data_IF_370277405538
#
_entry.id   IF_370277405538
#
_cell.length_a   1.000
_cell.length_b   1.000
_cell.length_c   1.000
_cell.angle_alpha   90.00
_cell.angle_beta   90.00
_cell.angle_gamma   90.00
#
_symmetry.space_group_name_H-M   'P 1'
#
loop_
_entity.id
_entity.type
_entity.pdbx_description
1 polymer ?
#
# COMPACT_ATOMS: atom_id res chain seq x y z
N UNK A 1 8.17 -35.99 26.47
CA UNK A 1 7.77 -34.42 26.36
C UNK A 1 8.24 -33.81 25.19
N UNK A 2 8.45 -34.26 23.97
CA UNK A 2 8.76 -33.36 22.87
C UNK A 2 7.42 -33.26 21.96
N UNK A 3 6.06 -34.38 22.27
CA UNK A 3 4.44 -34.24 22.00
C UNK A 3 4.00 -33.24 22.72
N UNK A 4 4.30 -33.15 24.24
CA UNK A 4 4.04 -32.32 24.73
C UNK A 4 4.24 -30.83 24.51
N UNK A 5 5.34 -30.49 24.48
CA UNK A 5 5.80 -29.01 23.60
C UNK A 5 5.21 -28.83 22.25
N UNK A 6 5.37 -30.01 21.43
CA UNK A 6 4.60 -29.59 20.08
C UNK A 6 3.55 -29.16 20.42
N UNK A 7 2.53 -30.40 21.50
CA UNK A 7 0.96 -29.59 21.34
C UNK A 7 0.89 -28.23 22.44
N UNK A 8 1.59 -27.92 23.35
CA UNK A 8 1.92 -26.59 24.00
C UNK A 8 2.33 -25.33 22.73
N UNK A 9 3.03 -25.81 21.89
CA UNK A 9 3.44 -24.42 20.59
C UNK A 9 2.19 -24.64 20.06
N UNK A 10 1.51 -25.54 19.43
CA UNK A 10 0.42 -25.69 19.06
C UNK A 10 -0.81 -25.22 19.41
N UNK A 11 -0.92 -24.98 21.02
CA UNK A 11 -2.00 -24.33 21.51
C UNK A 11 -1.45 -23.03 21.96
N UNK A 12 -0.03 -22.25 22.25
CA UNK A 12 0.60 -21.51 22.13
C UNK A 12 -0.06 -20.30 20.94
N UNK A 13 0.63 -20.96 19.56
CA UNK A 13 0.07 -20.80 18.28
C UNK A 13 -1.96 -19.89 17.49
N UNK A 14 -2.19 -21.02 18.80
CA UNK A 14 -3.91 -20.96 18.84
C UNK A 14 -4.39 -19.72 19.51
N UNK A 15 -3.51 -19.37 20.29
CA UNK A 15 -3.89 -17.71 20.88
C UNK A 15 -3.52 -16.71 20.30
N UNK A 16 -2.54 -16.46 19.44
CA UNK A 16 -2.13 -16.00 18.56
C UNK A 16 -3.83 -15.24 17.63
N UNK A 17 -5.17 -14.72 17.96
CA UNK A 17 -5.54 -14.18 16.98
C UNK A 17 -5.28 -12.70 17.70
N UNK A 18 -4.52 -12.33 16.23
CA UNK A 18 -4.19 -10.98 16.21
C UNK A 18 -5.20 -10.23 15.47
N UNK A 19 -6.28 -9.53 15.89
CA UNK A 19 -6.84 -8.67 15.21
C UNK A 19 -6.80 -7.32 14.33
N UNK A 20 -5.71 -6.84 14.67
CA UNK A 20 -5.24 -5.75 13.84
C UNK A 20 -3.47 -6.89 13.42
N UNK A 21 -3.00 -6.62 11.98
CA UNK A 21 -1.86 -7.09 11.40
C UNK A 21 -1.08 -6.97 12.30
N UNK A 22 -0.71 -5.35 12.90
CA UNK A 22 0.37 -4.57 13.61
C UNK A 22 0.48 -4.79 15.32
N UNK A 23 -0.50 -5.97 15.62
CA UNK A 23 -1.04 -5.54 16.92
C UNK A 23 -1.96 -4.67 17.93
N UNK A 24 -2.31 -5.53 19.50
CA UNK A 24 -2.98 -5.13 19.88
C UNK A 24 -2.90 -3.79 21.15
N UNK A 25 -2.18 -3.60 21.47
CA UNK A 25 -1.35 -2.61 22.34
C UNK A 25 -1.89 -1.12 22.46
N UNK A 26 -2.79 -0.49 22.76
CA UNK A 26 -3.48 0.75 22.37
C UNK A 26 -3.13 2.00 23.58
N UNK A 27 -2.21 2.62 23.47
CA UNK A 27 -1.99 3.76 24.41
C UNK A 27 -2.88 5.15 24.15
N UNK A 28 -3.93 5.36 25.50
CA UNK A 28 -5.15 5.97 24.63
C UNK A 28 -4.12 7.41 26.17
N UNK A 29 -3.89 8.68 25.54
CA UNK A 29 -3.29 9.78 26.19
C UNK A 29 -4.51 10.88 26.34
N UNK A 30 -4.85 10.97 27.46
CA UNK A 30 -5.55 11.67 28.02
C UNK A 30 -5.34 12.85 29.23
N UNK A 31 -5.66 13.76 29.10
CA UNK A 31 -4.89 14.79 30.81
C UNK A 31 -5.46 14.31 32.08
N UNK A 32 -7.07 14.72 32.01
CA UNK A 32 -7.94 14.04 33.00
C UNK A 32 -8.66 13.00 32.67
N UNK A 33 -8.41 11.70 33.37
CA UNK A 33 -8.69 10.37 33.16
C UNK A 33 -10.44 10.42 33.21
N UNK A 34 -11.02 11.21 34.14
CA UNK A 34 -12.25 11.89 34.18
C UNK A 34 -13.14 12.38 33.00
N UNK A 35 -12.30 12.45 31.91
CA UNK A 35 -12.86 12.61 30.69
C UNK A 35 -13.40 11.18 29.51
N UNK A 36 -12.53 10.30 30.69
CA UNK A 36 -12.93 8.89 29.60
C UNK A 36 -14.06 8.27 29.58
N UNK A 37 -15.09 8.83 30.69
CA UNK A 37 -16.73 8.31 30.57
C UNK A 37 -17.21 9.14 29.40
N UNK A 38 -16.72 10.37 28.98
CA UNK A 38 -17.50 11.25 27.48
C UNK A 38 -17.09 10.11 26.48
N UNK A 39 -16.35 9.30 26.23
CA UNK A 39 -16.19 8.56 25.29
C UNK A 39 -16.27 6.95 25.64
N UNK A 40 -17.04 6.64 25.83
CA UNK A 40 -17.37 5.16 27.06
C UNK A 40 -17.74 4.09 26.23
N UNK A 41 -18.56 4.80 24.98
CA UNK A 41 -19.25 4.04 23.60
C UNK A 41 -17.32 3.31 22.24
N UNK A 42 -17.32 4.60 22.64
CA UNK A 42 -16.29 4.48 21.61
C UNK A 42 -15.11 3.82 22.30
N UNK A 43 -14.44 3.76 23.30
CA UNK A 43 -13.57 3.02 24.03
C UNK A 43 -14.44 1.45 24.04
N UNK A 44 -15.18 1.38 24.25
CA UNK A 44 -16.33 -0.01 24.22
C UNK A 44 -16.00 -0.65 23.14
N UNK A 45 -16.30 -0.06 22.06
CA UNK A 45 -16.05 -0.69 20.77
C UNK A 45 -14.46 -0.92 20.52
N UNK A 46 -13.09 -0.37 20.72
CA UNK A 46 -12.16 -1.15 20.71
C UNK A 46 -12.02 -1.70 21.38
N UNK A 47 -12.32 -1.94 22.76
CA UNK A 47 -12.10 -3.00 23.68
C UNK A 47 -13.20 -4.39 22.94
N UNK A 48 -14.20 -4.30 22.47
CA UNK A 48 -14.64 -5.03 21.66
C UNK A 48 -14.24 -5.80 20.64
N UNK A 49 -13.37 -4.61 19.87
CA UNK A 49 -12.36 -5.05 18.69
C UNK A 49 -11.07 -6.06 19.45
N UNK A 50 -10.67 -5.99 20.70
CA UNK A 50 -9.79 -6.85 21.00
C UNK A 50 -8.67 -6.34 21.41
N UNK A 51 -8.61 -4.41 21.01
CA UNK A 51 -7.77 -3.76 21.69
C UNK A 51 -7.18 -3.76 23.39
N UNK A 52 -6.26 -3.59 23.69
CA UNK A 52 -5.95 -4.00 25.26
C UNK A 52 -5.39 -2.09 25.40
N UNK A 53 -6.75 -1.16 26.08
CA UNK A 53 -6.49 0.18 25.92
C UNK A 53 -5.69 0.31 27.25
N UNK A 54 -5.15 1.11 27.44
CA UNK A 54 -3.63 1.77 28.80
C UNK A 54 -4.28 3.13 28.53
N UNK A 55 -4.61 4.05 29.39
CA UNK A 55 -4.94 5.19 29.49
C UNK A 55 -3.58 6.05 30.72
N UNK A 56 -3.04 6.81 29.98
CA UNK A 56 -2.23 7.58 30.86
C UNK A 56 -2.40 9.22 30.34
N UNK A 57 -1.64 9.87 31.21
CA UNK A 57 -1.54 11.47 31.53
C UNK A 57 -0.46 11.65 30.73
N UNK A 58 -0.59 12.82 29.44
CA UNK A 58 0.67 13.23 29.19
C UNK A 58 1.69 13.98 30.19
N UNK A 59 1.32 14.06 31.40
CA UNK A 59 2.46 14.68 32.07
C UNK A 59 3.11 13.06 33.24
N UNK A 60 2.71 11.85 33.15
CA UNK A 60 2.64 11.06 33.75
C UNK A 60 4.20 10.54 33.69
N UNK A 61 4.73 10.57 34.87
CA UNK A 61 6.06 9.75 34.63
C UNK A 61 6.29 8.36 34.07
N UNK A 62 5.00 7.55 34.19
CA UNK A 62 5.32 6.27 33.52
C UNK A 62 5.12 6.08 32.21
N UNK A 63 4.62 7.20 31.55
CA UNK A 63 4.12 7.29 30.55
C UNK A 63 5.85 7.27 28.93
N UNK A 64 6.24 5.97 28.84
CA UNK A 64 7.15 5.50 27.59
C UNK A 64 6.49 4.69 26.17
N UNK A 65 6.96 5.76 25.28
CA UNK A 65 5.97 4.89 23.99
C UNK A 65 7.36 3.82 23.67
N UNK A 66 8.72 3.49 24.01
CA UNK A 66 9.60 2.76 23.71
C UNK A 66 10.14 2.37 25.14
N UNK A 67 10.67 0.42 25.16
CA UNK A 67 10.72 0.33 26.53
C UNK A 67 11.69 -0.95 25.90
N UNK A 68 13.07 -0.53 26.56
CA UNK A 68 14.48 -1.07 25.97
C UNK A 68 14.92 -0.82 24.53
N UNK A 69 14.10 -0.19 23.78
CA UNK A 69 14.57 0.12 22.27
C UNK A 69 13.49 -0.65 21.61
N UNK A 70 12.36 -0.91 21.82
CA UNK A 70 10.96 -1.35 21.69
C UNK A 70 10.37 -0.81 21.96
N UNK A 71 8.99 -0.92 20.67
CA UNK A 71 7.93 -0.14 21.18
C UNK A 71 6.91 -0.49 22.14
N UNK A 72 6.53 -0.05 23.22
CA UNK A 72 5.76 -0.09 24.39
C UNK A 72 4.41 -0.60 23.83
N UNK A 73 3.79 0.16 22.79
CA UNK A 73 2.87 -0.08 22.11
C UNK A 73 2.35 0.04 20.96
N UNK A 74 1.67 -0.70 19.96
CA UNK A 74 1.79 -0.84 18.87
C UNK A 74 1.01 0.39 18.09
N UNK A 75 -0.40 0.89 18.86
CA UNK A 75 -1.50 2.11 18.43
C UNK A 75 -1.06 2.94 19.41
N UNK A 76 -1.21 4.72 18.67
CA UNK A 76 -1.16 5.76 19.85
C UNK A 76 -2.90 6.61 19.69
N UNK A 77 -3.92 6.90 20.92
CA UNK A 77 -4.24 7.77 20.73
C UNK A 77 -4.50 8.97 20.93
N UNK A 78 -4.54 10.09 20.66
CA UNK A 78 -4.20 11.56 21.71
C UNK A 78 -5.36 12.21 21.27
N UNK A 79 -6.13 11.95 22.36
CA UNK A 79 -7.23 13.02 22.67
C UNK A 79 -6.82 14.52 23.04
N UNK A 80 -7.86 15.58 22.98
CA UNK A 80 -7.06 17.03 23.24
C UNK A 80 -6.88 17.45 24.70
N UNK A 81 -5.54 18.30 25.11
CA UNK A 81 -5.32 18.18 26.40
C UNK A 81 -5.79 19.64 26.36
N UNK A 82 -5.85 20.26 27.54
CA UNK A 82 -5.83 21.95 27.74
C UNK A 82 -4.08 22.06 28.14
N UNK A 83 -3.62 21.19 28.58
CA UNK A 83 -2.21 21.74 28.71
C UNK A 83 -1.13 22.20 27.26
N UNK A 84 -0.59 22.72 27.81
CA UNK A 84 -0.01 23.62 26.18
C UNK A 84 1.36 22.69 25.74
N UNK A 85 1.90 21.86 26.52
CA UNK A 85 2.73 20.62 25.67
C UNK A 85 2.13 19.02 26.95
N UNK A 86 2.93 18.24 26.31
CA UNK A 86 2.63 16.36 26.39
C UNK A 86 3.73 16.23 27.09
N UNK A 87 4.28 16.67 27.74
CA UNK A 87 5.88 16.59 28.51
C UNK A 87 6.62 15.81 27.37
N UNK A 88 7.87 15.16 28.18
CA UNK A 88 9.11 15.05 27.20
C UNK A 88 8.92 13.38 26.65
N UNK A 89 8.28 12.79 26.69
CA UNK A 89 7.73 10.92 26.07
C UNK A 89 7.02 11.65 24.82
N UNK A 90 6.51 12.92 24.85
CA UNK A 90 5.45 13.03 23.64
C UNK A 90 5.79 14.34 22.63
N UNK A 91 7.40 14.12 22.52
CA UNK A 91 7.93 15.69 21.64
C UNK A 91 7.81 15.13 20.34
N UNK A 92 7.52 15.99 19.10
CA UNK A 92 7.49 15.78 18.03
C UNK A 92 8.84 14.66 17.57
N UNK A 93 9.73 14.38 18.06
CA UNK A 93 10.64 13.49 17.25
C UNK A 93 10.53 12.01 17.54
N UNK A 94 9.73 12.10 19.43
CA UNK A 94 9.51 10.33 19.74
C UNK A 94 7.99 10.43 18.70
N UNK A 95 7.19 11.01 18.62
CA UNK A 95 5.99 10.84 17.56
C UNK A 95 6.15 10.43 16.62
N UNK A 96 7.24 11.08 15.39
CA UNK A 96 8.27 10.21 14.48
C UNK A 96 8.86 9.39 14.15
N UNK A 97 9.58 9.11 15.69
CA UNK A 97 10.18 7.59 15.81
C UNK A 97 9.32 6.72 15.54
N UNK A 98 8.40 6.55 16.30
CA UNK A 98 7.38 5.57 16.32
C UNK A 98 6.37 5.34 15.48
N UNK A 99 5.92 6.45 14.20
CA UNK A 99 5.35 6.28 13.34
C UNK A 99 6.62 5.17 11.84
N UNK A 100 7.98 6.16 12.09
CA UNK A 100 9.09 4.75 11.51
C UNK A 100 9.32 3.90 12.14
N UNK A 101 8.91 3.32 13.08
CA UNK A 101 8.84 2.28 14.04
C UNK A 101 7.73 1.30 13.32
N UNK A 102 6.46 1.87 12.39
CA UNK A 102 5.67 0.67 12.31
C UNK A 102 4.61 1.16 13.32
N UNK A 103 4.61 2.40 13.99
CA UNK A 103 3.85 2.68 15.12
C UNK A 103 2.82 3.72 14.61
N UNK A 104 1.24 3.25 14.89
CA UNK A 104 0.37 4.04 14.07
C UNK A 104 -0.71 5.18 15.42
N UNK A 105 -1.01 5.77 14.97
CA UNK A 105 -1.54 7.19 15.79
C UNK A 105 -2.80 7.60 15.26
N UNK A 106 -4.23 7.82 16.20
CA UNK A 106 -4.88 8.49 15.83
C UNK A 106 -5.16 9.95 16.42
N UNK A 107 -4.54 11.17 16.31
CA UNK A 107 -4.67 12.05 16.54
C UNK A 107 -6.02 12.96 16.59
N UNK A 108 -6.73 13.06 17.53
CA UNK A 108 -7.65 13.93 17.28
C UNK A 108 -7.68 15.33 18.09
N UNK A 109 -8.56 16.67 17.79
CA UNK A 109 -8.15 18.36 17.73
C UNK A 109 -9.73 18.64 18.19
N UNK A 110 -9.50 19.36 18.68
CA UNK A 110 -10.84 19.99 19.09
C UNK A 110 -10.39 21.80 19.19
N UNK A 111 -11.80 22.60 18.71
CA UNK A 111 -11.32 23.91 18.81
C UNK A 111 -11.65 24.21 20.51
N UNK A 112 -12.41 23.78 21.65
CA UNK A 112 -12.63 23.74 22.67
C UNK A 112 -10.80 24.05 23.21
N UNK A 113 -10.02 23.63 23.01
CA UNK A 113 -8.80 23.14 23.86
C UNK A 113 -7.79 22.96 22.52
N UNK A 114 -6.70 24.33 22.75
CA UNK A 114 -6.06 24.33 22.23
C UNK A 114 -4.40 23.30 21.71
N UNK A 115 -4.54 23.16 20.44
CA UNK A 115 -3.45 22.35 19.98
C UNK A 115 -2.35 22.18 20.65
N UNK A 116 -1.80 21.64 21.52
CA UNK A 116 -0.22 21.66 21.87
C UNK A 116 1.09 21.96 21.11
N UNK A 117 2.02 23.00 21.29
CA UNK A 117 2.99 23.16 20.49
C UNK A 117 3.73 22.25 19.96
N UNK A 118 4.04 20.90 20.34
CA UNK A 118 4.54 19.61 19.92
C UNK A 118 3.50 18.54 19.04
N UNK A 119 2.49 18.94 19.28
CA UNK A 119 1.13 18.54 18.28
C UNK A 119 1.32 19.57 16.51
N UNK A 120 1.21 21.04 17.14
CA UNK A 120 1.54 21.29 15.96
C UNK A 120 2.82 21.29 15.04
N UNK A 121 4.07 21.17 15.50
CA UNK A 121 5.52 20.56 15.19
C UNK A 121 5.23 20.05 14.40
N UNK A 122 4.72 18.71 14.81
CA UNK A 122 4.82 17.46 13.97
C UNK A 122 3.81 17.92 13.03
N UNK A 123 2.30 18.20 13.27
CA UNK A 123 1.67 18.43 12.09
C UNK A 123 2.43 18.93 10.80
N UNK A 124 3.19 19.90 11.30
CA UNK A 124 4.22 20.42 10.35
C UNK A 124 5.16 19.98 9.83
N UNK A 125 5.72 18.97 9.97
CA UNK A 125 6.47 17.96 9.60
C UNK A 125 5.81 17.28 8.33
N UNK A 126 4.44 16.66 9.03
CA UNK A 126 4.10 15.86 7.97
C UNK A 126 3.47 16.82 7.17
N UNK A 127 3.39 17.85 6.90
CA UNK A 127 2.91 18.95 6.08
C UNK A 127 1.57 19.08 6.27
N UNK A 128 0.87 19.13 7.50
CA UNK A 128 -0.20 19.60 7.70
C UNK A 128 -0.50 20.69 8.05
N UNK A 129 -1.19 21.57 7.85
CA UNK A 129 -1.24 22.69 8.49
C UNK A 129 -2.72 23.33 9.33
N UNK A 130 -2.36 23.91 10.45
CA UNK A 130 -3.49 24.23 11.68
C UNK A 130 -3.91 25.59 11.38
N UNK A 131 -4.67 26.29 11.75
CA UNK A 131 -5.45 27.82 12.12
C UNK A 131 -4.06 28.20 12.44
N UNK A 132 -3.63 29.47 12.22
CA UNK A 132 -2.49 30.13 12.89
C UNK A 132 -3.29 30.42 15.02
N UNK A 133 -4.77 30.88 14.64
CA UNK A 133 -5.84 30.93 15.87
C UNK A 133 -5.82 29.43 16.09
N UNK A 134 -5.87 29.42 17.82
CA UNK A 134 -5.92 28.14 18.45
C UNK A 134 -7.45 28.29 19.18
N UNK A 135 -8.14 29.03 18.27
CA UNK A 135 -9.49 28.66 18.88
C UNK A 135 -10.94 29.16 17.29
N UNK A 136 -9.97 28.50 16.45
CA UNK A 136 -10.51 28.61 15.06
C UNK A 136 -11.91 27.31 15.09
N UNK A 137 -12.55 27.71 14.51
CA UNK A 137 -13.75 26.32 14.36
C UNK A 137 -13.87 26.15 12.76
N UNK A 138 -14.85 24.83 12.45
CA UNK A 138 -15.32 25.47 11.25
C UNK A 138 -16.88 25.44 11.17
N UNK A 139 -17.32 26.66 10.11
CA UNK A 139 -18.81 26.88 10.68
C UNK A 139 -19.36 26.82 9.13
N UNK A 140 -20.36 26.74 9.03
CA UNK A 140 -21.56 26.96 7.72
C UNK A 140 -22.83 26.91 8.17
N UNK A 141 -23.21 27.91 7.56
CA UNK A 141 -24.51 28.63 7.86
C UNK A 141 -25.88 27.74 7.06
N UNK A 142 -25.25 26.99 5.60
CA UNK A 142 -26.13 26.20 4.91
C UNK A 142 -26.14 24.48 5.98
N UNK A 143 -25.27 24.17 5.99
CA UNK A 143 -25.17 22.72 6.49
C UNK A 143 -25.17 22.39 7.66
N UNK A 144 -25.52 23.73 8.99
CA UNK A 144 -25.19 22.91 9.86
C UNK A 144 -26.74 22.19 10.85
N UNK A 145 -26.48 21.65 11.78
CA UNK A 145 -27.48 21.22 12.72
C UNK A 145 -28.27 22.37 13.62
N UNK A 146 -29.75 22.32 12.95
CA UNK A 146 -30.53 23.23 13.36
C UNK A 146 -30.81 23.12 14.88
N UNK A 147 -31.23 21.52 15.69
CA UNK A 147 -31.45 21.32 16.69
C UNK A 147 -30.45 21.61 17.95
N UNK A 148 -29.08 21.51 17.57
CA UNK A 148 -28.24 21.37 18.63
C UNK A 148 -27.05 22.89 18.45
N UNK A 149 -27.37 23.86 17.27
CA UNK A 149 -26.54 24.69 16.70
C UNK A 149 -27.11 25.71 15.92
N UNK A 150 -28.24 26.01 16.75
CA UNK A 150 -29.21 27.19 15.93
C UNK A 150 -28.99 28.53 15.73
N UNK A 151 -27.60 28.78 16.25
CA UNK A 151 -27.54 30.28 16.30
C UNK A 151 -25.48 30.06 15.92
N UNK A 152 -25.26 29.60 16.53
CA UNK A 152 -23.32 28.92 16.89
C UNK A 152 -22.99 28.84 15.25
N UNK A 153 -23.82 27.88 14.82
CA UNK A 153 -23.42 26.77 13.40
C UNK A 153 -22.38 26.38 13.28
N UNK A 154 -21.62 25.91 14.51
CA UNK A 154 -20.52 25.22 14.82
C UNK A 154 -20.78 23.64 14.50
N UNK A 155 -21.68 22.99 14.44
CA UNK A 155 -21.85 21.81 14.40
C UNK A 155 -22.17 21.56 12.91
N UNK A 156 -21.18 21.14 12.07
CA UNK A 156 -21.37 20.86 10.49
C UNK A 156 -21.93 19.64 10.26
N UNK A 157 -22.55 19.33 9.43
CA UNK A 157 -23.17 17.89 8.86
C UNK A 157 -23.26 18.37 7.64
N UNK A 158 -22.18 16.54 7.51
CA UNK A 158 -21.39 16.44 5.98
C UNK A 158 -21.75 14.79 5.66
N UNK A 159 -21.96 14.82 4.61
CA UNK A 159 -22.43 13.28 4.39
C UNK A 159 -21.10 12.67 4.11
N UNK A 160 -21.08 11.16 3.61
CA UNK A 160 -20.34 10.63 3.81
C UNK A 160 -19.30 11.08 2.52
N UNK A 161 -18.01 10.63 2.46
CA UNK A 161 -17.18 11.00 1.85
C UNK A 161 -17.31 9.92 0.44
N UNK A 162 -17.18 10.66 -0.97
CA UNK A 162 -16.73 9.92 -1.72
C UNK A 162 -15.56 9.36 -2.12
N UNK A 163 -15.19 8.59 -3.31
CA UNK A 163 -14.27 7.96 -3.09
C UNK A 163 -13.17 9.24 -4.04
N UNK A 164 -11.85 9.92 -2.96
CA UNK A 164 -10.88 10.48 -3.29
C UNK A 164 -10.52 10.82 -5.14
N UNK A 165 -10.83 9.55 -5.74
CA UNK A 165 -10.38 9.49 -7.28
C UNK A 165 -11.48 8.50 -8.04
N UNK A 166 -11.90 7.87 -9.15
CA UNK A 166 -12.23 7.19 -9.80
C UNK A 166 -11.47 5.84 -9.69
N UNK A 167 -11.73 4.70 -9.64
CA UNK A 167 -11.08 3.88 -9.46
C UNK A 167 -10.60 3.67 -8.04
N UNK A 168 -10.47 3.80 -7.34
CA UNK A 168 -9.97 3.93 -5.63
C UNK A 168 -11.35 3.20 -4.46
N UNK A 169 -11.10 2.17 -4.18
CA UNK A 169 -11.96 2.07 -2.71
C UNK A 169 -12.24 2.81 -2.13
N UNK A 170 -13.59 2.82 -1.61
CA UNK A 170 -13.41 3.74 -0.52
C UNK A 170 -14.16 3.12 0.75
N UNK A 171 -13.40 3.03 1.56
CA UNK A 171 -13.31 2.61 2.89
C UNK A 171 -14.40 3.14 3.59
N UNK A 172 -15.23 4.63 3.55
CA UNK A 172 -15.43 5.36 4.07
C UNK A 172 -16.89 6.21 3.96
N UNK A 173 -17.35 5.33 2.86
CA UNK A 173 -18.49 5.61 2.25
C UNK A 173 -19.46 5.71 2.79
N UNK A 174 -19.81 4.63 3.92
CA UNK A 174 -21.20 4.06 4.28
C UNK A 174 -21.31 2.99 3.65
N UNK A 175 -22.76 2.68 4.12
CA UNK A 175 -23.04 1.49 3.20
C UNK A 175 -24.73 1.82 2.82
N UNK A 176 -25.31 2.98 3.47
CA UNK A 176 -27.18 3.48 3.21
C UNK A 176 -26.60 4.70 2.63
N UNK A 177 -27.53 5.42 1.45
CA UNK A 177 -27.39 6.43 0.58
C UNK A 177 -28.04 7.26 1.56
N UNK A 178 -27.79 8.89 1.58
CA UNK A 178 -27.91 9.80 2.34
C UNK A 178 -27.71 9.35 3.84
N UNK A 179 -26.05 8.96 4.12
CA UNK A 179 -25.89 9.20 5.60
C UNK A 179 -25.51 9.81 6.10
N UNK A 180 -25.80 10.83 7.26
CA UNK A 180 -25.01 12.24 7.50
C UNK A 180 -23.83 11.78 8.72
N UNK A 181 -22.86 12.59 8.62
CA UNK A 181 -21.92 12.45 10.16
C UNK A 181 -21.83 14.00 10.37
N UNK A 182 -21.97 13.82 11.91
CA UNK A 182 -21.85 15.50 12.46
C UNK A 182 -20.93 15.83 12.72
N UNK A 183 -20.39 16.56 13.01
CA UNK A 183 -18.82 17.30 12.88
C UNK A 183 -19.05 18.63 14.15
N UNK A 184 -19.15 18.57 15.22
CA UNK A 184 -19.12 19.32 15.92
C UNK A 184 -18.15 20.10 15.96
N UNK A 185 -18.02 21.25 16.75
CA UNK A 185 -16.73 22.29 16.79
C UNK A 185 -15.63 21.60 16.33
N UNK A 186 -15.66 21.62 14.97
CA UNK A 186 -14.33 20.87 14.22
C UNK A 186 -13.27 21.97 14.18
N UNK A 187 -12.00 21.61 14.22
CA UNK A 187 -10.53 22.26 13.48
C UNK A 187 -10.26 21.80 11.83
N UNK A 188 -10.83 22.90 11.38
CA UNK A 188 -10.42 22.49 9.77
C UNK A 188 -8.79 22.21 9.40
N UNK A 189 -8.54 21.60 8.67
CA UNK A 189 -6.71 21.79 8.45
C UNK A 189 -6.46 21.77 7.14
N UNK A 190 -5.68 22.61 6.38
CA UNK A 190 -5.11 22.43 4.97
C UNK A 190 -3.77 21.67 4.74
N UNK A 191 -3.49 21.00 4.21
CA UNK A 191 -3.21 19.70 3.23
C UNK A 191 -1.89 21.03 2.48
N UNK A 192 -0.24 20.93 2.55
CA UNK A 192 0.61 21.16 1.70
C UNK A 192 0.57 20.13 0.28
N UNK A 193 0.91 20.80 -0.77
CA UNK A 193 1.38 20.05 -2.10
C UNK A 193 2.19 19.35 -2.04
N UNK A 194 3.32 18.69 -1.27
CA UNK A 194 4.88 19.10 -0.89
C UNK A 194 5.14 16.92 -1.32
N UNK A 195 3.83 16.96 -0.01
CA UNK A 195 3.97 15.29 0.58
C UNK A 195 3.06 14.72 -0.64
N UNK A 196 3.54 13.54 -0.95
CA UNK A 196 2.04 12.71 -1.96
C UNK A 196 1.55 11.70 -0.58
N UNK A 197 2.03 11.47 0.12
CA UNK A 197 1.29 10.40 1.19
C UNK A 197 0.16 10.98 1.93
N UNK A 198 -0.22 12.51 1.66
CA UNK A 198 -1.31 12.48 2.74
C UNK A 198 -2.67 12.78 2.16
N UNK A 199 -3.44 12.04 2.14
CA UNK A 199 -4.95 11.88 1.16
C UNK A 199 -5.82 12.36 2.52
N UNK A 200 -6.84 13.35 2.05
CA UNK A 200 -8.46 13.87 2.62
C UNK A 200 -8.74 12.77 2.95
N UNK A 201 -9.41 12.45 3.81
CA UNK A 201 -10.97 11.15 4.35
C UNK A 201 -12.17 12.09 3.61
N UNK A 202 -12.59 13.26 4.94
CA UNK A 202 -13.20 14.09 4.62
C UNK A 202 -13.02 15.28 4.53
N UNK A 203 -13.56 16.16 3.56
CA UNK A 203 -13.46 17.65 3.66
C UNK A 203 -14.67 18.50 3.90
N UNK A 204 -14.71 19.45 4.19
CA UNK A 204 -15.16 20.60 4.63
C UNK A 204 -16.71 20.43 3.38
N UNK A 205 -18.13 21.25 3.77
CA UNK A 205 -18.77 21.39 2.10
C UNK A 205 -18.29 22.77 1.74
N UNK A 206 -18.61 23.02 0.29
CA UNK A 206 -18.07 23.99 -0.24
C UNK A 206 -18.90 25.46 0.28
N UNK A 207 -19.59 25.49 1.40
CA UNK A 207 -19.53 26.91 2.02
C UNK A 207 -19.54 27.15 3.08
N UNK A 208 -18.69 26.47 3.67
CA UNK A 208 -17.84 26.15 5.49
C UNK A 208 -16.49 27.45 4.96
N UNK A 209 -16.04 28.03 6.43
CA UNK A 209 -15.31 28.29 6.42
C UNK A 209 -15.01 28.37 7.60
N UNK A 210 -13.44 28.77 8.31
CA UNK A 210 -12.50 28.52 9.28
C UNK A 210 -12.85 29.99 9.92
N UNK A 211 -13.53 29.83 11.19
CA UNK A 211 -14.17 31.14 11.72
C UNK A 211 -13.06 31.19 13.68
N UNK A 212 -13.03 32.25 14.10
CA UNK A 212 -12.90 32.40 15.60
C UNK A 212 -13.67 33.11 16.44
N UNK A 213 -14.84 32.71 16.85
CA UNK A 213 -15.87 33.11 17.73
C UNK A 213 -15.44 34.11 18.58
N UNK A 214 -13.76 34.29 18.90
CA UNK A 214 -13.14 35.83 19.62
C UNK A 214 -12.84 36.48 18.71
N UNK A 215 -12.74 36.87 17.92
CA UNK A 215 -12.46 38.21 17.09
C UNK A 215 -14.02 38.37 16.07
N UNK A 216 -15.08 37.78 16.70
CA UNK A 216 -16.32 38.58 15.91
C UNK A 216 -16.16 39.85 16.01
N UNK A 217 -15.61 40.82 16.19
CA UNK A 217 -15.95 42.47 15.96
C UNK A 217 -15.51 42.76 14.51
N UNK A 218 -14.62 41.96 13.89
CA UNK A 218 -13.93 42.17 12.62
C UNK A 218 -14.34 41.33 11.61
N UNK A 219 -15.01 41.97 10.50
CA UNK A 219 -15.40 41.12 9.65
C UNK A 219 -13.80 40.45 9.38
N UNK A 220 -14.48 38.88 8.89
CA UNK A 220 -13.57 38.13 8.44
C UNK A 220 -13.04 38.63 7.01
N UNK A 221 -11.91 39.18 7.26
CA UNK A 221 -11.66 39.49 5.68
C UNK A 221 -10.46 38.37 4.97
N UNK A 222 -10.12 37.76 6.00
CA UNK A 222 -8.84 36.27 5.45
C UNK A 222 -9.40 35.89 5.94
N UNK A 223 -10.36 34.14 5.87
CA UNK A 223 -10.14 33.22 6.99
C UNK A 223 -9.23 32.36 6.50
N UNK A 224 -8.25 31.38 7.21
CA UNK A 224 -7.38 30.59 7.20
C UNK A 224 -7.72 29.43 5.61
N UNK A 225 -8.70 29.10 5.82
CA UNK A 225 -9.34 28.46 4.78
C UNK A 225 -10.81 28.19 4.39
N UNK A 226 -11.17 28.16 2.80
CA UNK A 226 -12.35 28.48 2.68
C UNK A 226 -13.03 27.02 2.20
N UNK A 227 -14.03 26.84 2.00
CA UNK A 227 -14.75 25.28 0.91
C UNK A 227 -14.01 23.97 1.54
N UNK A 228 -13.88 23.48 0.23
CA UNK A 228 -13.64 21.93 0.30
C UNK A 228 -11.90 21.92 0.67
N UNK A 229 -11.46 23.53 0.58
CA UNK A 229 -9.34 22.94 0.90
C UNK A 229 -9.90 22.77 2.01
N UNK A 230 -10.26 23.31 3.45
CA UNK A 230 -10.26 22.47 4.49
C UNK A 230 -10.69 21.14 4.99
N UNK A 231 -9.87 20.45 4.90
CA UNK A 231 -10.45 18.89 5.57
C UNK A 231 -10.31 18.83 6.81
N UNK A 232 -11.78 18.27 7.02
CA UNK A 232 -12.15 17.89 8.72
C UNK A 232 -11.41 16.16 9.18
N UNK A 233 -11.02 15.69 8.27
CA UNK A 233 -10.13 14.08 8.56
C UNK A 233 -9.02 13.69 7.59
N UNK A 234 -8.10 13.85 7.57
CA UNK A 234 -6.82 13.41 7.11
C UNK A 234 -6.41 12.36 7.79
N UNK A 235 -5.41 11.58 6.66
CA UNK A 235 -4.68 10.45 7.24
C UNK A 235 -3.43 11.13 6.29
N UNK A 236 -2.35 10.63 6.50
CA UNK A 236 -1.11 10.01 6.02
C UNK A 236 -0.50 8.56 6.06
N UNK A 237 0.23 8.02 4.96
CA UNK A 237 0.33 6.21 4.81
C UNK A 237 1.60 6.74 4.99
N UNK A 238 2.88 6.22 5.45
CA UNK A 238 4.02 6.77 5.91
C UNK A 238 5.09 5.25 4.69
N UNK A 239 5.91 5.91 3.97
CA UNK A 239 6.45 4.49 3.26
C UNK A 239 6.73 3.28 3.94
N UNK A 240 7.12 2.76 5.04
CA UNK A 240 6.50 1.55 5.83
C UNK A 240 5.26 0.92 6.01
N UNK A 241 4.55 1.71 5.51
CA UNK A 241 2.82 1.44 5.80
C UNK A 241 2.07 2.20 7.35
N UNK A 242 3.11 2.56 7.84
CA UNK A 242 2.43 3.20 8.77
C UNK A 242 1.85 4.24 9.11
N UNK A 243 0.59 3.88 10.05
CA UNK A 243 -0.67 4.90 9.68
C UNK A 243 -1.09 6.47 10.16
N UNK A 244 -1.13 7.63 9.99
CA UNK A 244 -1.21 8.75 10.83
C UNK A 244 -2.86 9.48 10.28
N UNK A 245 -3.18 9.75 11.28
CA UNK A 245 -4.84 9.86 11.08
C UNK A 245 -5.23 11.23 12.11
N UNK A 246 -5.52 12.26 11.67
CA UNK A 246 -6.05 13.58 12.39
C UNK A 246 -7.77 13.45 12.05
N UNK A 247 -8.16 13.11 13.12
CA UNK A 247 -9.34 13.96 13.23
C UNK A 247 -9.81 15.22 13.74
N UNK A 248 -10.30 16.25 13.02
CA UNK A 248 -10.62 17.79 13.16
C UNK A 248 -11.66 17.96 14.56
N UNK A 249 -12.45 16.59 15.36
CA UNK A 249 -13.01 17.06 16.33
C UNK A 249 -13.31 15.51 17.08
N UNK A 250 -12.48 15.84 18.46
CA UNK A 250 -12.52 14.50 19.16
C UNK A 250 -14.09 14.58 19.70
N UNK A 251 -15.08 15.56 19.67
CA UNK A 251 -16.33 16.07 20.37
C UNK A 251 -16.95 14.60 19.15
N UNK A 252 -16.97 14.43 17.90
CA UNK A 252 -17.63 13.38 17.20
C UNK A 252 -17.43 11.95 17.74
N UNK A 253 -16.47 12.15 18.50
CA UNK A 253 -16.18 10.64 19.30
C UNK A 253 -17.20 10.25 20.41
N UNK A 254 -17.85 11.48 21.31
CA UNK A 254 -18.31 11.62 22.38
C UNK A 254 -19.63 11.28 22.48
N UNK A 255 -20.01 10.36 23.54
CA UNK A 255 -21.30 9.32 23.25
C UNK A 255 -22.91 9.95 23.33
N UNK A 256 -22.42 11.14 23.51
CA UNK A 256 -23.68 12.19 23.17
C UNK A 256 -23.98 11.95 21.36
N UNK A 257 -22.50 12.19 20.52
CA UNK A 257 -22.56 12.29 19.49
C UNK A 257 -23.06 11.32 18.65
N UNK A 258 -22.57 9.78 18.94
CA UNK A 258 -22.32 8.31 18.74
C UNK A 258 -23.62 8.29 17.71
N UNK A 259 -25.29 8.41 18.15
CA UNK A 259 -26.34 8.55 17.66
C UNK A 259 -27.30 9.53 17.98
N UNK A 260 -26.55 10.86 17.59
CA UNK A 260 -27.50 12.30 17.59
C UNK A 260 -28.31 11.81 17.15
N UNK A 261 -29.40 12.86 17.19
CA UNK A 261 -30.82 13.50 16.06
C UNK A 261 -30.23 14.27 15.50
N UNK A 262 -30.24 14.47 14.39
CA UNK A 262 -29.90 15.61 13.44
C UNK A 262 -30.21 16.12 12.46
N UNK A 263 -30.38 18.20 12.29
CA UNK A 263 -31.13 18.10 11.47
C UNK A 263 -30.73 19.44 10.76
N UNK A 264 -30.33 19.27 9.20
CA UNK A 264 -30.25 20.55 8.75
C UNK A 264 -31.36 21.22 8.60
N UNK A 265 -31.30 22.88 7.94
CA UNK A 265 -32.51 23.31 8.30
C UNK A 265 -33.64 23.42 7.18
N UNK A 266 -35.00 22.83 7.20
CA UNK A 266 -35.73 22.75 6.42
C UNK A 266 -35.62 21.05 6.28
N UNK A 267 -34.57 20.19 6.47
CA UNK A 267 -34.68 18.92 5.98
C UNK A 267 -35.04 18.13 7.18
N UNK A 268 -35.39 16.61 7.12
CA UNK A 268 -35.84 15.89 7.67
C UNK A 268 -34.86 15.40 8.89
N UNK A 269 -35.48 15.21 10.07
CA UNK A 269 -34.84 14.45 10.74
C UNK A 269 -33.79 13.12 10.90
N UNK A 270 -32.37 12.80 10.92
CA UNK A 270 -31.81 11.73 10.56
C UNK A 270 -31.12 11.58 11.86
N UNK A 271 -30.50 10.43 11.89
CA UNK A 271 -29.64 9.76 12.72
C UNK A 271 -28.13 10.01 12.04
N UNK A 272 -27.19 10.43 13.22
CA UNK A 272 -26.01 10.66 12.85
C UNK A 272 -24.87 9.04 12.80
N UNK A 273 -24.65 8.94 11.76
CA UNK A 273 -23.68 8.09 11.62
C UNK A 273 -22.16 7.98 12.30
N UNK A 274 -21.86 9.08 13.13
CA UNK A 274 -20.43 9.20 14.18
C UNK A 274 -20.00 7.75 14.74
N UNK A 275 -20.32 6.83 14.95
CA UNK A 275 -20.41 5.43 15.57
C UNK A 275 -19.49 4.72 14.82
N UNK A 276 -20.66 4.51 13.34
CA UNK A 276 -20.25 3.44 11.62
C UNK A 276 -18.37 4.50 11.28
N UNK A 277 -18.72 5.40 11.13
CA UNK A 277 -17.53 6.32 10.94
C UNK A 277 -16.21 6.34 11.81
N UNK A 278 -16.18 6.30 12.78
CA UNK A 278 -15.60 6.46 13.86
C UNK A 278 -14.82 4.81 13.68
N UNK A 279 -15.24 3.95 13.50
CA UNK A 279 -14.96 2.91 13.56
C UNK A 279 -13.96 2.78 12.56
N UNK A 280 -14.47 2.92 11.50
CA UNK A 280 -14.26 3.15 9.94
C UNK A 280 -13.07 3.68 9.88
N UNK A 281 -12.68 5.08 10.27
CA UNK A 281 -11.57 5.86 10.79
C UNK A 281 -10.45 4.94 11.63
N UNK A 282 -10.67 4.29 12.97
CA UNK A 282 -9.68 4.07 13.83
C UNK A 282 -9.37 2.64 13.18
N UNK A 283 -10.58 1.97 12.40
CA UNK A 283 -10.14 0.71 11.62
C UNK A 283 -9.27 0.57 10.75
N UNK A 284 -8.99 1.74 9.73
CA UNK A 284 -7.97 2.07 9.17
C UNK A 284 -6.93 2.70 9.83
N UNK A 285 -6.95 3.57 10.46
CA UNK A 285 -5.46 4.05 11.42
C UNK A 285 -4.90 2.58 11.87
N UNK A 286 -5.61 1.63 12.78
CA UNK A 286 -5.37 1.06 13.47
C UNK A 286 -4.47 -0.46 12.68
N UNK A 287 -4.59 -0.53 11.51
CA UNK A 287 -4.18 -1.83 10.70
C UNK A 287 -5.41 -3.00 10.51
N UNK A 288 -6.32 -2.51 10.49
CA UNK A 288 -7.87 -4.00 10.93
C UNK A 288 -8.30 -4.00 9.31
N UNK A 289 -8.54 -2.84 8.46
CA UNK A 289 -8.85 -2.96 6.48
C UNK A 289 -7.62 -2.27 6.13
N UNK A 290 -7.53 -2.78 5.09
CA UNK A 290 -7.17 -1.96 3.57
C UNK A 290 -5.33 -2.68 3.72
N UNK A 291 -4.97 -3.48 4.91
CA UNK A 291 -3.70 -3.95 4.53
C UNK A 291 -3.46 -5.06 3.53
N UNK A 292 -2.55 -5.01 2.81
CA UNK A 292 -2.61 -6.10 2.22
C UNK A 292 -1.04 -6.95 2.43
N UNK A 293 -0.97 -7.99 1.88
CA UNK A 293 0.05 -8.71 1.97
C UNK A 293 0.73 -9.71 0.92
N UNK A 294 1.54 -9.88 1.01
CA UNK A 294 2.57 -10.91 -0.30
C UNK A 294 2.67 -11.83 0.07
N UNK A 295 1.79 -13.19 -0.51
CA UNK A 295 2.16 -14.26 0.14
C UNK A 295 3.04 -15.21 -0.29
N UNK A 296 3.01 -15.00 -1.30
CA UNK A 296 4.06 -15.90 -2.35
C UNK A 296 4.30 -15.06 -3.45
N UNK A 297 5.60 -15.44 -4.20
CA UNK A 297 5.88 -14.89 -5.65
C UNK A 297 6.50 -16.16 -6.23
N UNK A 298 6.05 -16.28 -7.54
CA UNK A 298 6.67 -17.64 -8.10
C UNK A 298 7.16 -17.16 -9.46
N UNK A 299 8.13 -17.74 -10.67
CA UNK A 299 8.32 -17.10 -11.72
C UNK A 299 8.76 -18.54 -12.38
N UNK A 300 8.67 -19.06 -13.32
CA UNK A 300 9.68 -20.29 -14.07
C UNK A 300 9.24 -20.04 -15.48
N UNK A 301 9.61 -21.13 -16.34
CA UNK A 301 9.99 -20.94 -17.43
C UNK A 301 8.58 -21.70 -18.17
N UNK A 302 8.11 -21.19 -19.51
CA UNK A 302 6.75 -21.98 -19.83
C UNK A 302 6.98 -21.63 -21.30
N UNK A 303 8.00 -22.61 -21.59
CA UNK A 303 8.00 -22.64 -23.87
C UNK A 303 7.50 -23.85 -23.79
N UNK A 304 6.98 -23.94 -24.96
CA UNK A 304 6.48 -24.87 -26.17
C UNK A 304 7.59 -26.19 -25.89
N UNK A 305 6.91 -27.44 -25.43
CA UNK A 305 7.52 -28.79 -25.31
C UNK A 305 7.65 -28.94 -23.69
N UNK A 306 8.22 -28.27 -22.60
CA UNK A 306 7.70 -27.95 -21.44
C UNK A 306 6.73 -29.08 -20.85
N UNK A 307 6.63 -30.31 -20.30
CA UNK A 307 5.43 -30.65 -19.38
C UNK A 307 5.25 -30.19 -17.97
N UNK A 308 4.62 -29.13 -17.57
CA UNK A 308 4.57 -29.00 -16.18
C UNK A 308 5.78 -28.34 -15.27
N UNK A 309 5.49 -27.42 -14.70
CA UNK A 309 6.43 -26.41 -14.03
C UNK A 309 6.88 -27.54 -12.80
N UNK A 310 7.93 -28.37 -13.30
CA UNK A 310 8.98 -29.51 -12.23
C UNK A 310 9.17 -28.37 -11.04
N UNK A 311 9.01 -28.47 -10.06
CA UNK A 311 9.03 -28.10 -8.38
C UNK A 311 10.92 -27.35 -8.23
N UNK A 312 11.46 -28.14 -8.81
CA UNK A 312 12.79 -27.64 -8.95
C UNK A 312 13.20 -26.74 -10.11
N UNK A 313 12.37 -26.42 -11.04
CA UNK A 313 12.91 -24.97 -11.83
C UNK A 313 11.99 -23.50 -11.73
N UNK A 314 11.58 -23.96 -10.62
CA UNK A 314 10.68 -22.52 -9.81
C UNK A 314 11.35 -21.64 -9.49
N UNK A 315 11.40 -20.52 -9.89
CA UNK A 315 12.11 -18.93 -9.48
C UNK A 315 13.54 -19.64 -9.60
N UNK A 316 14.25 -19.49 -10.93
CA UNK A 316 15.41 -19.78 -11.35
C UNK A 316 15.87 -18.42 -11.04
N UNK A 317 17.43 -18.62 -10.96
CA UNK A 317 18.00 -17.29 -10.75
C UNK A 317 18.50 -16.76 -12.39
N UNK A 318 18.80 -17.62 -13.32
CA UNK A 318 18.94 -17.28 -14.58
C UNK A 318 18.13 -17.63 -15.86
N UNK A 319 17.48 -16.69 -17.11
CA UNK A 319 16.86 -16.94 -17.70
C UNK A 319 17.89 -16.36 -19.38
N UNK A 320 17.55 -17.26 -20.32
CA UNK A 320 18.09 -16.37 -21.58
C UNK A 320 17.23 -15.54 -22.29
N UNK A 321 17.67 -14.80 -22.79
CA UNK A 321 16.65 -13.83 -24.05
C UNK A 321 15.89 -14.81 -24.76
N UNK A 322 14.54 -13.64 -24.61
CA UNK A 322 13.89 -14.45 -25.65
C UNK A 322 13.22 -15.61 -25.21
N UNK A 323 13.56 -15.73 -23.90
CA UNK A 323 12.61 -16.88 -23.29
C UNK A 323 11.02 -16.61 -22.87
N UNK A 324 9.98 -17.48 -22.76
CA UNK A 324 8.98 -17.31 -22.46
C UNK A 324 8.47 -17.86 -21.13
N UNK A 325 8.41 -16.49 -20.44
CA UNK A 325 8.23 -17.03 -18.78
C UNK A 325 6.61 -16.55 -18.14
N UNK A 326 6.54 -17.42 -17.32
CA UNK A 326 5.58 -17.06 -16.45
C UNK A 326 5.33 -16.27 -15.18
N UNK A 327 5.05 -15.46 -14.71
CA UNK A 327 5.47 -14.73 -13.23
C UNK A 327 3.92 -14.64 -12.39
N UNK A 328 3.92 -14.99 -11.21
CA UNK A 328 3.00 -15.11 -10.40
C UNK A 328 2.93 -14.77 -9.03
N UNK A 329 1.98 -13.74 -8.73
CA UNK A 329 2.31 -12.86 -7.19
C UNK A 329 1.06 -13.52 -6.53
N UNK A 330 1.00 -13.77 -5.35
CA UNK A 330 -0.24 -14.12 -4.72
C UNK A 330 -0.66 -13.02 -3.43
N UNK A 331 -1.48 -12.29 -3.43
CA UNK A 331 -1.81 -11.10 -2.62
C UNK A 331 -3.37 -11.64 -1.79
N UNK A 332 -3.15 -11.23 -0.82
CA UNK A 332 -4.14 -11.17 0.74
C UNK A 332 -4.53 -9.78 0.80
N UNK A 333 -5.97 -9.83 1.39
CA UNK A 333 -6.18 -8.57 1.86
C UNK A 333 -6.98 -8.85 3.18
N UNK A 334 -6.23 -8.13 4.54
CA UNK A 334 -6.65 -8.03 5.75
C UNK A 334 -8.24 -7.11 6.08
N UNK A 335 -9.13 -7.80 6.49
CA UNK A 335 -10.31 -7.13 6.17
C UNK A 335 -10.96 -7.73 7.55
N UNK A 336 -10.78 -6.70 8.53
CA UNK A 336 -11.22 -6.66 10.21
C UNK A 336 -10.68 -8.04 10.76
N UNK A 337 -11.06 -9.32 10.46
CA UNK A 337 -10.64 -10.17 11.34
C UNK A 337 -10.04 -11.36 10.83
N UNK A 338 -9.97 -11.25 9.05
CA UNK A 338 -9.34 -12.35 8.47
C UNK A 338 -8.82 -11.88 7.27
N UNK A 339 -8.17 -12.68 6.67
CA UNK A 339 -7.40 -12.12 5.07
C UNK A 339 -8.13 -13.11 4.14
N UNK A 340 -8.48 -11.92 3.42
CA UNK A 340 -9.48 -12.39 2.57
C UNK A 340 -9.09 -12.10 0.86
N UNK A 341 -9.11 -12.89 -0.06
CA UNK A 341 -8.62 -12.81 -1.09
C UNK A 341 -8.83 -11.25 -2.23
N UNK A 342 -7.47 -10.96 -2.05
CA UNK A 342 -7.46 -9.38 -2.70
C UNK A 342 -8.49 -9.20 -3.72
N UNK A 343 -9.02 -8.20 -4.40
CA UNK A 343 -9.81 -7.55 -5.67
C UNK A 343 -9.51 -6.13 -5.61
N UNK A 344 -8.85 -6.08 -6.57
CA UNK A 344 -8.56 -4.50 -6.97
C UNK A 344 -9.82 -3.74 -7.77
N UNK A 345 -9.97 -2.34 -7.37
CA UNK A 345 -11.05 -1.47 -7.47
C UNK A 345 -11.31 -1.61 -9.38
N UNK A 346 -12.69 -1.63 -9.42
CA UNK A 346 -13.22 -1.57 -11.14
C UNK A 346 -12.51 -0.51 -11.85
N UNK A 347 -11.49 -0.73 -12.64
CA UNK A 347 -10.63 -0.21 -13.43
C UNK A 347 -8.96 0.12 -12.68
N UNK A 348 -8.80 -0.87 -12.36
CA UNK A 348 -7.13 -0.80 -11.12
C UNK A 348 -6.83 -1.87 -11.81
N UNK A 349 -5.91 -2.01 -11.61
CA UNK A 349 -4.94 -3.27 -12.23
C UNK A 349 -3.74 -3.84 -11.60
N UNK A 350 -3.37 -4.90 -11.18
CA UNK A 350 -1.98 -5.10 -10.48
C UNK A 350 -0.82 -5.03 -11.77
N UNK A 351 0.33 -4.23 -11.70
CA UNK A 351 0.96 -4.71 -13.10
C UNK A 351 2.25 -4.98 -12.43
N UNK A 352 3.21 -5.81 -13.31
CA UNK A 352 4.46 -6.03 -13.10
C UNK A 352 4.96 -5.58 -13.97
N UNK A 353 6.30 -4.77 -13.49
CA UNK A 353 7.35 -4.19 -14.40
C UNK A 353 8.56 -5.17 -14.93
N UNK A 354 9.02 -5.28 -15.72
CA UNK A 354 10.07 -6.34 -16.03
C UNK A 354 11.58 -5.11 -16.37
N UNK A 355 12.16 -4.61 -15.50
CA UNK A 355 13.16 -3.54 -15.86
C UNK A 355 14.54 -3.78 -15.08
N UNK A 356 15.60 -3.21 -16.07
CA UNK A 356 17.13 -3.20 -15.83
C UNK A 356 17.29 -1.90 -14.85
N UNK A 357 17.40 -0.80 -15.76
CA UNK A 357 17.82 0.74 -15.22
C UNK A 357 16.17 1.54 -15.00
N UNK A 358 15.03 1.38 -16.44
CA UNK A 358 13.97 1.61 -16.88
C UNK A 358 13.02 0.37 -17.18
N UNK A 359 12.09 0.11 -17.31
CA UNK A 359 10.95 -0.54 -17.56
C UNK A 359 10.72 -0.96 -19.03
N UNK A 360 11.45 -2.64 -18.87
CA UNK A 360 11.41 -2.91 -20.79
C UNK A 360 9.72 -3.27 -21.03
N UNK A 361 9.28 -4.12 -20.27
CA UNK A 361 7.79 -4.39 -20.04
C UNK A 361 7.22 -4.10 -18.88
N UNK A 362 5.54 -3.32 -18.66
CA UNK A 362 4.79 -3.39 -18.16
C UNK A 362 3.61 -3.94 -18.57
N UNK A 363 3.38 -5.12 -17.56
CA UNK A 363 1.98 -5.77 -18.63
C UNK A 363 1.18 -5.71 -17.04
N UNK A 364 -0.48 -6.05 -17.28
CA UNK A 364 -1.09 -6.32 -16.38
C UNK A 364 -1.52 -7.62 -16.13
N UNK A 365 -1.59 -7.85 -14.65
CA UNK A 365 -1.74 -9.32 -14.20
C UNK A 365 -2.90 -9.63 -14.08
N UNK A 366 -3.03 -10.62 -14.71
CA UNK A 366 -4.74 -11.23 -14.68
C UNK A 366 -4.93 -12.08 -13.10
N UNK A 367 -5.73 -12.19 -12.79
CA UNK A 367 -6.44 -12.62 -11.28
C UNK A 367 -6.63 -14.64 -12.31
N UNK A 368 -6.07 -15.42 -11.88
CA UNK A 368 -6.07 -16.88 -12.41
C UNK A 368 -6.45 -17.76 -11.64
N UNK A 369 -6.29 -17.53 -10.16
CA UNK A 369 -6.81 -18.48 -9.39
C UNK A 369 -7.05 -17.60 -7.99
N UNK A 370 -8.02 -18.27 -7.35
CA UNK A 370 -8.54 -17.59 -6.07
C UNK A 370 -8.72 -18.25 -5.03
N UNK A 371 -7.98 -18.29 -4.25
CA UNK A 371 -8.12 -19.17 -2.81
C UNK A 371 -8.79 -18.34 -1.81
N UNK A 372 -9.44 -19.42 -0.83
CA UNK A 372 -9.92 -18.48 0.16
C UNK A 372 -9.69 -17.56 1.15
N UNK A 373 -8.35 -17.37 0.99
CA UNK A 373 -7.73 -16.29 1.77
C UNK A 373 -6.44 -15.43 1.22
N UNK A 374 -6.66 -15.63 -0.12
CA UNK A 374 -5.22 -14.88 -1.24
C UNK A 374 -6.00 -15.29 -2.56
N UNK A 375 -5.27 -13.98 -3.44
CA UNK A 375 -5.65 -14.24 -4.84
C UNK A 375 -4.44 -14.44 -6.02
N UNK A 376 -4.20 -14.98 -6.37
CA UNK A 376 -3.02 -15.33 -7.67
C UNK A 376 -3.11 -14.41 -8.72
N UNK A 377 -2.02 -13.64 -9.24
CA UNK A 377 -2.05 -12.80 -10.10
C UNK A 377 -1.35 -13.15 -11.07
N UNK A 378 -1.15 -13.47 -12.23
CA UNK A 378 -0.42 -13.67 -13.36
C UNK A 378 -0.37 -13.41 -14.33
N UNK A 379 1.19 -13.49 -15.19
CA UNK A 379 1.02 -13.13 -16.16
C UNK A 379 2.40 -13.91 -16.97
N UNK A 380 2.04 -13.96 -18.14
CA UNK A 380 3.17 -15.25 -19.23
C UNK A 380 3.79 -13.90 -20.52
N UNK A 381 4.73 -13.57 -20.50
CA UNK A 381 5.39 -12.93 -21.52
C UNK A 381 6.68 -13.57 -21.94
N UNK A 382 7.42 -13.03 -22.65
CA UNK A 382 8.59 -13.74 -23.48
C UNK A 382 9.31 -11.62 -23.08
N UNK A 383 10.45 -12.66 -22.89
CA UNK A 383 11.93 -11.56 -21.92
C UNK A 383 12.55 -10.97 -23.31
N UNK A 384 12.97 -9.43 -23.16
CA UNK A 384 13.70 -8.96 -24.34
C UNK A 384 14.58 -9.86 -25.06
N UNK A 385 15.18 -9.14 -26.04
CA UNK A 385 16.54 -9.28 -26.30
C UNK A 385 17.59 -8.67 -26.07
N UNK A 386 17.63 -8.16 -24.91
CA UNK A 386 18.77 -7.52 -24.23
C UNK A 386 18.91 -8.32 -23.05
N UNK A 387 20.22 -9.00 -22.83
CA UNK A 387 20.67 -9.38 -21.54
C UNK A 387 21.47 -8.32 -20.53
N UNK A 388 21.36 -9.08 -19.29
CA UNK A 388 21.67 -8.39 -18.48
C UNK A 388 21.20 -8.94 -16.72
N UNK A 389 20.91 -7.75 -15.82
CA UNK A 389 20.88 -7.91 -14.69
C UNK A 389 19.12 -7.39 -14.55
N UNK A 390 17.93 -8.18 -14.37
CA UNK A 390 16.21 -7.87 -14.78
C UNK A 390 16.05 -7.80 -13.32
N UNK A 391 14.86 -7.04 -12.96
CA UNK A 391 13.87 -7.53 -11.65
C UNK A 391 12.40 -7.51 -12.33
N UNK A 392 12.28 -8.68 -11.77
CA UNK A 392 10.64 -8.34 -11.67
C UNK A 392 9.75 -7.44 -10.50
N UNK A 393 9.15 -6.52 -10.94
CA UNK A 393 9.41 -5.24 -9.98
C UNK A 393 7.33 -5.27 -9.73
N UNK A 394 6.83 -5.73 -8.25
CA UNK A 394 5.40 -5.31 -8.77
C UNK A 394 5.10 -4.18 -7.32
N UNK A 395 4.53 -3.05 -8.03
CA UNK A 395 4.86 -2.16 -7.10
C UNK A 395 3.36 -1.67 -7.19
N UNK A 396 2.31 -1.53 -5.93
CA UNK A 396 1.07 -1.00 -5.71
C UNK A 396 0.81 -0.47 -5.09
N UNK A 397 0.95 0.48 -5.17
CA UNK A 397 0.40 1.93 -4.20
C UNK A 397 -0.98 2.45 -4.67
N UNK A 398 -1.84 2.63 -3.58
CA UNK A 398 -3.09 3.15 -3.71
C UNK A 398 -3.69 4.01 -2.51
N UNK A 399 -4.32 5.16 -2.62
CA UNK A 399 -4.72 5.65 -1.05
C UNK A 399 -5.56 4.59 -0.57
N UNK A 400 -5.73 4.42 0.74
CA UNK A 400 -5.94 3.86 1.57
C UNK A 400 -5.71 2.32 2.07
N UNK A 401 -5.03 1.53 1.12
CA UNK A 401 -4.12 0.26 0.96
C UNK A 401 -2.94 0.31 1.04
N UNK A 402 -2.26 -0.88 2.17
CA UNK A 402 -0.86 -0.59 2.20
C UNK A 402 0.31 -0.89 1.10
N UNK A 403 1.18 -0.11 1.05
CA UNK A 403 1.61 -0.24 -0.13
C UNK A 403 2.01 -1.59 -0.21
N UNK A 404 2.29 -2.39 -1.48
CA UNK A 404 3.44 -3.15 -1.79
C UNK A 404 4.70 -2.93 -2.68
N UNK A 405 6.44 -3.10 -2.49
CA UNK A 405 6.79 -3.31 -3.29
C UNK A 405 7.75 -4.69 -2.97
N UNK A 406 7.60 -5.40 -4.20
CA UNK A 406 8.13 -6.44 -4.13
C UNK A 406 9.40 -6.65 -5.39
N UNK A 407 10.04 -7.16 -5.03
CA UNK A 407 11.28 -6.98 -6.33
C UNK A 407 11.90 -8.54 -6.65
N UNK A 408 12.03 -9.03 -7.25
CA UNK A 408 12.86 -10.41 -7.72
C UNK A 408 13.77 -10.25 -8.66
N UNK A 409 15.22 -10.24 -8.34
CA UNK A 409 16.15 -9.74 -9.29
C UNK A 409 16.05 -11.29 -9.88
N UNK A 410 16.79 -11.37 -11.32
CA UNK A 410 17.14 -12.42 -11.97
C UNK A 410 18.34 -11.94 -13.16
N UNK A 411 19.35 -13.25 -13.55
CA UNK A 411 19.42 -12.41 -14.78
C UNK A 411 19.75 -13.55 -15.79
N UNK A 412 19.10 -12.22 -17.24
CA UNK A 412 19.18 -12.88 -18.49
C UNK A 412 20.36 -13.03 -19.10
N UNK A 413 20.48 -13.63 -19.78
CA UNK A 413 21.53 -14.43 -20.30
C UNK A 413 21.56 -14.43 -22.19
N UNK A 414 22.53 -14.20 -22.60
CA UNK A 414 22.49 -14.46 -23.92
C UNK A 414 22.24 -16.01 -24.57
N UNK A 415 22.32 -16.10 -25.74
CA UNK A 415 22.31 -18.20 -25.91
C UNK A 415 23.80 -18.36 -25.93
N UNK A 416 23.50 -19.40 -25.59
CA UNK A 416 24.82 -20.21 -25.24
C UNK A 416 25.51 -20.74 -26.56
N UNK A 417 26.49 -21.25 -26.95
CA UNK A 417 27.08 -21.78 -28.54
C UNK A 417 26.05 -22.51 -29.20
N UNK A 418 25.37 -23.87 -28.08
CA UNK A 418 24.84 -24.99 -28.29
C UNK A 418 23.28 -24.53 -28.35
N UNK A 419 23.10 -23.82 -27.97
CA UNK A 419 21.48 -23.14 -28.26
C UNK A 419 21.21 -22.82 -29.98
N UNK A 420 22.08 -22.58 -30.53
CA UNK A 420 21.59 -21.91 -31.84
C UNK A 420 20.82 -22.73 -32.64
N UNK A 421 20.48 -22.88 -33.53
CA UNK A 421 19.83 -23.55 -34.91
C UNK A 421 20.75 -23.99 -35.65
N UNK A 422 21.29 -25.30 -35.37
CA UNK A 422 22.54 -25.86 -35.98
C UNK A 422 21.87 -26.03 -37.62
N UNK A 423 23.52 -26.15 -38.26
CA UNK A 423 23.46 -25.85 -39.97
C UNK A 423 22.26 -26.54 -40.42
N UNK A 424 21.98 -27.83 -40.27
CA UNK A 424 20.96 -28.95 -40.99
C UNK A 424 19.48 -27.96 -40.53
N UNK A 425 18.94 -27.67 -39.86
CA UNK A 425 17.77 -26.62 -39.72
C UNK A 425 17.39 -25.67 -40.79
N UNK A 426 19.19 -24.93 -41.03
CA UNK A 426 18.52 -23.42 -41.80
C UNK A 426 18.63 -23.77 -43.28
N UNK A 427 17.49 -23.42 -43.74
CA UNK A 427 17.49 -24.14 -45.22
C UNK A 427 18.55 -23.41 -46.39
N UNK A 428 19.26 -22.27 -46.08
CA UNK A 428 20.02 -21.82 -46.65
C UNK A 428 21.83 -22.05 -46.42
N UNK A 429 22.09 -23.06 -45.53
CA UNK A 429 23.04 -23.78 -45.00
C UNK A 429 23.33 -24.83 -45.67
N UNK A 430 22.14 -25.57 -46.53
CA UNK A 430 22.55 -26.97 -47.49
C UNK A 430 23.49 -26.50 -48.57
N UNK A 431 23.55 -25.81 -49.69
CA UNK A 431 24.56 -25.44 -50.61
C UNK A 431 26.24 -25.80 -49.84
N UNK A 432 26.48 -25.19 -48.45
CA UNK A 432 27.23 -25.22 -48.56
C UNK A 432 27.87 -27.00 -47.32
N UNK A 433 26.69 -27.40 -47.19
CA UNK A 433 26.78 -28.81 -46.08
C UNK A 433 27.10 -29.63 -47.74
N UNK A 434 26.25 -29.53 -48.63
CA UNK A 434 26.45 -30.36 -49.84
C UNK A 434 27.87 -30.50 -50.42
N UNK A 435 27.90 -29.26 -50.30
CA UNK A 435 29.85 -28.91 -51.32
C UNK A 435 30.54 -29.48 -50.31
N UNK A 436 30.55 -29.57 -48.98
CA UNK A 436 31.54 -30.53 -48.25
C UNK A 436 31.26 -31.72 -48.84
N UNK A 437 29.84 -32.31 -48.78
CA UNK A 437 29.81 -34.14 -48.87
C UNK A 437 30.21 -34.21 -50.88
N UNK A 438 30.20 -33.63 -51.35
CA UNK A 438 30.61 -33.61 -52.67
C UNK A 438 32.31 -33.75 -52.78
N UNK A 439 32.77 -32.47 -51.82
CA UNK A 439 34.52 -32.45 -51.72
C UNK A 439 34.93 -33.68 -51.43
N UNK A 440 33.94 -33.85 -50.26
CA UNK A 440 34.72 -35.76 -49.35
C UNK A 440 34.31 -36.83 -50.54
N UNK A 441 33.47 -36.78 -50.93
CA UNK A 441 33.01 -37.45 -52.18
C UNK A 441 33.95 -37.71 -52.90
N UNK A 442 34.16 -36.53 -53.69
CA UNK A 442 35.04 -36.38 -55.27
C UNK A 442 36.60 -36.60 -54.53
N UNK A 443 36.84 -36.22 -53.26
CA UNK A 443 38.16 -36.60 -52.94
C UNK A 443 38.31 -37.91 -53.14
N UNK A 444 37.43 -38.99 -52.18
CA UNK A 444 37.54 -40.41 -52.32
C UNK A 444 37.66 -41.11 -53.85
N UNK A 445 36.88 -40.35 -54.32
CA UNK A 445 36.88 -41.46 -55.87
C UNK A 445 38.08 -41.05 -56.98
N UNK A 446 38.56 -39.61 -56.66
CA UNK A 446 40.25 -38.88 -57.19
C UNK A 446 41.44 -39.88 -56.24
N UNK A 447 41.33 -39.96 -55.11
CA UNK A 447 41.90 -41.10 -54.51
C UNK A 447 41.82 -42.63 -54.96
N UNK A 448 40.52 -43.11 -55.43
CA UNK A 448 40.81 -44.04 -56.09
C UNK A 448 40.91 -44.38 -57.58
N UNK A 449 40.80 -43.58 -58.04
CA UNK A 449 41.35 -43.27 -59.70
C UNK A 449 42.79 -43.03 -59.50
N UNK A 450 43.40 -42.36 -58.76
CA UNK A 450 44.56 -41.90 -58.46
C UNK A 450 45.36 -43.07 -58.47
N UNK A 451 44.75 -44.39 -57.57
CA UNK A 451 45.65 -45.20 -57.23
C UNK A 451 45.84 -46.34 -58.32
N UNK A 452 44.47 -46.45 -58.83
CA UNK A 452 44.59 -47.37 -60.29
C UNK A 452 44.53 -47.02 -61.20
N UNK A 453 44.96 -45.96 -61.94
CA UNK A 453 44.92 -45.20 -62.53
C UNK A 453 46.57 -45.48 -63.27
N UNK A 454 46.70 -46.48 -64.67
CA UNK A 454 48.08 -46.33 -65.28
C UNK A 454 48.67 -45.57 -65.58
N UNK A 455 49.61 -45.36 -65.75
CA UNK A 455 50.89 -44.38 -66.25
C UNK A 455 50.49 -44.15 -67.65
N UNK A 456 50.15 -43.21 -68.87
CA UNK A 456 50.55 -43.44 -70.07
C UNK A 456 51.86 -43.97 -70.81
N UNK A 457 52.02 -45.05 -71.31
CA UNK A 457 53.10 -45.48 -71.88
C UNK A 457 53.64 -44.27 -72.35
N UNK A 458 55.25 -44.19 -72.25
CA UNK A 458 56.20 -43.10 -73.11
C UNK A 458 56.23 -43.51 -74.13
N UNK A 459 56.46 -42.90 -75.21
CA UNK A 459 56.59 -42.72 -76.61
C UNK A 459 58.11 -42.58 -76.83
N UNK A 460 58.27 -43.84 -77.13
CA UNK A 460 59.83 -44.01 -77.47
C UNK A 460 59.76 -42.97 -78.60
N UNK A 461 60.81 -41.80 -78.49
CA UNK A 461 61.52 -41.14 -79.87
C UNK A 461 62.74 -41.97 -80.29
N UNK A 462 62.31 -42.98 -81.23
CA UNK A 462 63.77 -43.23 -81.88
C UNK A 462 64.40 -42.90 -82.45
N UNK A 463 65.64 -42.11 -82.40
CA UNK A 463 66.51 -40.96 -83.24
C UNK A 463 67.13 -42.26 -84.36
N UNK A 464 67.01 -41.70 -85.71
CA UNK A 464 67.90 -42.32 -86.63
C UNK A 464 69.39 -42.33 -86.11
N UNK A 465 70.17 -43.20 -86.60
CA UNK A 465 71.31 -43.29 -86.98
C UNK A 465 72.04 -43.08 -88.26
N UNK A 466 72.84 -42.35 -88.14
CA UNK A 466 73.89 -41.70 -89.21
C UNK A 466 74.73 -43.02 -89.77
N UNK A 467 74.44 -43.28 -91.08
CA UNK A 467 75.18 -43.70 -92.15
C UNK A 467 75.70 -42.62 -92.86
#
# INVERSE_FOLDING_TARGET
MRVLLSLLILGLLGIASALSTSGNRLLVVLEEIAEKDKYSKFFGDLKGRGFEITFESPKSDSLALFELGERAYDHLLILPSKSKGLGPNLTPQALLKFINTEGNILLTLSASNPTPSALVSLLLELDIHLPTDRNSIVVDHFNYDSLSAPESHDVVLVPRPSAVRPGVRNFFGGILKNEVIAFPRGVGQTLGNDSPYLTPVLRAPGTAYSYNPKEEAEAVEDPFAVGQQLSLVTTMQARNSARFTVLGAAEMLEDTWVKAKVQVAGDKVSAAVNAAFAKEISGWTFNEVGVLRVDSVTHFLNEEGLKTPNASLTNPKIYRVKNTVTYAIELSEWAWNEYVPFVPATGDDVQLEFSMLSPFHRLSLERTQTNPSSSVFSTTFKLPDQHGIFNFLVEFRRPFLSNIEDKTTVTVRHFAHDEWPRSWVISAAWPWISGVAVTVVGWIIFVGLWLYSAPPAAKVTVGKKAQ
#
